data_IF_803053154849
#
_entry.id   IF_803053154849
#
_cell.length_a   1.000
_cell.length_b   1.000
_cell.length_c   1.000
_cell.angle_alpha   90.00
_cell.angle_beta   90.00
_cell.angle_gamma   90.00
#
_symmetry.space_group_name_H-M   'P 1'
#
loop_
_entity.id
_entity.type
_entity.pdbx_description
1 polymer ?
#
# COMPACT_ATOMS: atom_id res chain seq x y z
N UNK A 1 30.40 -55.49 -44.35
CA UNK A 1 31.67 -54.17 -43.88
C UNK A 1 31.11 -53.27 -44.26
N UNK A 2 31.16 -52.72 -42.87
CA UNK A 2 30.11 -50.97 -42.81
C UNK A 2 28.94 -50.42 -42.58
N UNK A 3 28.53 -50.01 -41.26
CA UNK A 3 28.62 -50.19 -39.94
C UNK A 3 27.37 -49.91 -39.39
N UNK A 4 27.00 -49.69 -38.21
CA UNK A 4 25.47 -49.77 -37.77
C UNK A 4 25.79 -48.30 -37.07
N UNK A 5 24.53 -47.73 -37.56
CA UNK A 5 24.45 -46.00 -37.06
C UNK A 5 24.17 -46.02 -35.60
N UNK A 6 25.24 -45.24 -35.27
CA UNK A 6 25.75 -44.96 -33.57
C UNK A 6 23.92 -43.53 -33.92
N UNK A 7 23.58 -43.84 -33.13
CA UNK A 7 21.98 -42.97 -32.54
C UNK A 7 22.48 -42.09 -31.37
N UNK A 8 23.38 -40.86 -31.52
CA UNK A 8 23.69 -40.08 -30.44
C UNK A 8 22.69 -40.15 -29.21
N UNK A 9 22.48 -40.12 -28.05
CA UNK A 9 21.21 -39.52 -27.51
C UNK A 9 21.18 -38.06 -27.61
N UNK A 10 20.21 -37.72 -27.76
CA UNK A 10 19.72 -36.30 -27.96
C UNK A 10 19.20 -36.15 -26.22
N UNK A 11 20.30 -35.25 -25.63
CA UNK A 11 20.67 -34.66 -24.70
C UNK A 11 19.23 -33.71 -24.49
N UNK A 12 18.20 -33.89 -23.43
CA UNK A 12 17.22 -33.15 -23.23
C UNK A 12 17.55 -32.09 -23.16
N UNK A 13 17.04 -30.67 -24.61
CA UNK A 13 17.56 -29.20 -24.16
C UNK A 13 16.93 -28.74 -22.80
N UNK A 14 17.81 -27.78 -22.38
CA UNK A 14 16.97 -27.33 -21.53
C UNK A 14 16.10 -26.43 -21.38
N UNK A 15 14.57 -27.24 -20.90
CA UNK A 15 13.28 -26.59 -20.86
C UNK A 15 13.14 -25.96 -19.79
N UNK A 16 14.54 -24.54 -20.54
CA UNK A 16 14.17 -23.23 -19.48
C UNK A 16 12.72 -22.73 -19.20
N UNK A 17 12.21 -22.58 -18.30
CA UNK A 17 10.87 -22.90 -18.09
C UNK A 17 10.73 -21.14 -18.14
N UNK A 18 9.70 -20.38 -19.24
CA UNK A 18 9.52 -19.52 -19.06
C UNK A 18 8.48 -18.95 -17.88
N UNK A 19 8.74 -18.78 -16.92
CA UNK A 19 7.80 -19.00 -15.96
C UNK A 19 8.12 -17.70 -14.76
N UNK A 20 9.72 -17.76 -14.68
CA UNK A 20 10.59 -16.62 -13.83
C UNK A 20 10.28 -15.29 -14.19
N UNK A 21 10.82 -15.37 -15.23
CA UNK A 21 10.85 -13.57 -15.81
C UNK A 21 9.94 -12.84 -15.47
N UNK A 22 8.83 -13.04 -14.89
CA UNK A 22 7.49 -12.01 -14.85
C UNK A 22 6.93 -11.77 -13.45
N UNK A 23 8.03 -12.09 -12.74
CA UNK A 23 7.76 -11.77 -10.88
C UNK A 23 8.28 -10.22 -11.00
N UNK A 24 7.45 -9.50 -11.81
CA UNK A 24 7.59 -7.77 -11.65
C UNK A 24 7.48 -7.54 -10.19
N UNK A 25 8.74 -7.24 -9.62
CA UNK A 25 8.69 -6.90 -7.86
C UNK A 25 7.56 -5.62 -7.96
N UNK A 26 6.44 -7.11 -7.16
CA UNK A 26 5.62 -5.81 -7.24
C UNK A 26 5.93 -5.33 -5.53
N UNK A 27 5.40 -4.21 -6.00
CA UNK A 27 5.69 -2.99 -4.70
C UNK A 27 4.62 -3.48 -3.67
N UNK A 28 4.56 -3.90 -2.44
CA UNK A 28 3.69 -4.15 -1.19
C UNK A 28 3.40 -2.89 -0.86
N UNK A 29 2.56 -2.35 -0.86
CA UNK A 29 2.19 -1.48 0.29
C UNK A 29 2.21 -1.19 1.60
N UNK A 30 1.92 -2.49 2.18
CA UNK A 30 2.30 -2.73 3.11
C UNK A 30 3.63 -2.28 4.39
N UNK A 31 4.58 -2.97 3.25
CA UNK A 31 5.81 -3.44 3.45
C UNK A 31 6.57 -1.88 3.72
N UNK A 32 5.76 -1.26 1.94
CA UNK A 32 6.39 -0.14 1.97
C UNK A 32 5.85 0.97 3.00
N UNK A 33 5.11 1.03 3.79
CA UNK A 33 5.03 2.04 4.77
C UNK A 33 4.89 1.68 5.94
N UNK A 34 5.28 0.61 6.30
CA UNK A 34 6.21 -0.25 7.93
C UNK A 34 7.41 0.59 8.77
N UNK A 35 6.87 1.24 9.50
CA UNK A 35 7.69 1.68 10.50
C UNK A 35 7.85 3.84 9.91
N UNK A 36 7.06 3.72 9.18
CA UNK A 36 7.18 5.08 8.41
C UNK A 36 6.06 5.58 8.95
N UNK A 37 6.87 6.90 9.34
CA UNK A 37 5.67 8.48 9.67
C UNK A 37 4.91 8.98 8.71
N UNK A 38 3.41 9.21 8.09
CA UNK A 38 3.04 10.13 7.04
C UNK A 38 2.63 11.23 7.46
N UNK A 39 2.76 12.14 6.61
CA UNK A 39 2.31 13.30 6.57
C UNK A 39 1.18 13.51 5.61
N UNK A 40 -0.16 13.70 5.74
CA UNK A 40 -1.13 13.92 5.37
C UNK A 40 -1.52 15.21 5.08
N UNK A 41 -1.82 15.29 3.85
CA UNK A 41 -2.93 16.58 3.82
C UNK A 41 -3.94 16.56 3.07
N UNK A 42 -5.22 17.32 3.59
CA UNK A 42 -6.64 17.84 2.51
C UNK A 42 -7.14 16.71 3.27
N UNK A 43 -7.25 16.74 4.34
CA UNK A 43 -7.91 15.45 5.76
C UNK A 43 -9.43 15.87 6.12
N UNK A 44 -9.63 16.95 6.01
CA UNK A 44 -11.02 17.34 5.62
C UNK A 44 -11.99 17.42 4.92
N UNK A 45 -11.30 17.18 3.37
CA UNK A 45 -12.44 16.35 2.22
C UNK A 45 -12.51 15.13 2.47
N UNK A 46 -13.45 14.76 1.50
CA UNK A 46 -13.71 13.04 1.51
C UNK A 46 -12.76 11.99 1.33
N UNK A 47 -12.01 11.79 0.29
CA UNK A 47 -10.92 11.41 -0.18
C UNK A 47 -10.40 11.06 1.30
N UNK A 48 -9.68 12.37 1.82
CA UNK A 48 -8.77 12.44 3.00
C UNK A 48 -8.91 11.88 4.00
N UNK A 49 -10.42 11.81 4.81
CA UNK A 49 -10.71 11.09 5.59
C UNK A 49 -11.01 9.52 5.16
N UNK A 50 -10.96 8.79 3.87
CA UNK A 50 -11.34 7.61 3.63
C UNK A 50 -9.72 7.30 3.83
N UNK A 51 -9.02 7.88 3.52
CA UNK A 51 -7.46 7.66 3.35
C UNK A 51 -6.82 7.55 5.05
N UNK A 52 -7.34 8.15 5.18
CA UNK A 52 -6.92 8.09 6.72
C UNK A 52 -7.31 7.17 7.69
N UNK A 53 -8.83 6.28 7.15
CA UNK A 53 -9.05 5.35 7.51
C UNK A 53 -8.93 4.01 7.08
N UNK A 54 -7.91 3.84 5.63
CA UNK A 54 -7.70 3.06 5.33
C UNK A 54 -6.19 3.06 5.62
N UNK A 55 -5.30 3.59 6.06
CA UNK A 55 -4.16 3.92 6.27
C UNK A 55 -4.44 3.04 8.32
N UNK A 56 -5.98 3.13 8.99
CA UNK A 56 -5.83 3.36 10.08
C UNK A 56 -6.35 1.67 10.22
N UNK A 57 -7.05 0.84 8.85
CA UNK A 57 -7.38 -0.36 9.19
C UNK A 57 -6.23 -1.17 8.49
N UNK A 58 -5.64 -1.14 7.05
CA UNK A 58 -4.87 -1.24 6.47
C UNK A 58 -3.27 -1.61 6.69
N UNK A 59 -2.85 -0.48 7.15
CA UNK A 59 -1.19 -0.17 7.28
C UNK A 59 -0.78 -0.19 8.74
N UNK A 60 -1.38 -0.55 9.76
CA UNK A 60 -1.16 -1.15 10.87
C UNK A 60 0.02 -1.00 11.46
N UNK A 61 1.26 -1.25 10.45
CA UNK A 61 2.26 -1.46 10.78
C UNK A 61 2.68 0.13 10.67
N UNK A 62 2.37 1.53 10.26
CA UNK A 62 2.80 2.71 10.34
C UNK A 62 2.93 3.10 11.70
N UNK A 63 3.95 4.07 11.68
CA UNK A 63 4.39 4.18 13.14
C UNK A 63 3.71 5.28 13.22
N UNK A 64 3.52 6.53 12.38
CA UNK A 64 2.54 7.77 12.90
C UNK A 64 1.95 8.49 11.61
N UNK A 65 1.00 8.51 12.08
CA UNK A 65 0.38 9.86 10.83
C UNK A 65 0.32 11.13 11.52
N UNK A 66 0.80 12.13 10.90
CA UNK A 66 0.33 13.67 11.33
C UNK A 66 -0.64 14.09 10.18
N UNK A 67 -0.94 15.37 10.13
CA UNK A 67 -1.98 15.93 9.64
C UNK A 67 -2.00 17.17 9.79
N UNK A 68 -2.26 17.80 8.40
CA UNK A 68 -2.12 19.70 8.05
C UNK A 68 -3.67 19.65 8.20
N UNK A 69 -3.98 20.11 9.28
CA UNK A 69 -5.82 21.04 9.21
C UNK A 69 -5.47 22.24 9.35
N UNK A 70 -6.16 23.48 8.48
CA UNK A 70 -6.32 24.67 7.90
C UNK A 70 -7.52 24.67 9.49
N UNK A 71 -7.52 26.10 10.35
CA UNK A 71 -8.61 26.95 10.72
C UNK A 71 -8.93 27.69 9.88
N UNK A 72 -10.22 27.68 10.55
CA UNK A 72 -11.29 28.76 9.16
C UNK A 72 -11.93 29.53 10.19
N UNK A 73 -12.80 30.14 10.02
CA UNK A 73 -14.14 31.18 10.65
C UNK A 73 -15.10 30.21 12.01
N UNK A 74 -15.61 29.15 11.65
CA UNK A 74 -16.24 28.20 11.96
C UNK A 74 -15.45 27.39 13.52
N UNK A 75 -14.12 27.11 13.30
CA UNK A 75 -13.14 26.17 13.99
C UNK A 75 -11.72 26.80 14.21
N UNK A 76 -11.56 28.03 14.79
CA UNK A 76 -10.57 28.93 14.88
C UNK A 76 -9.42 27.89 15.10
N UNK A 77 -9.27 26.74 15.38
CA UNK A 77 -8.13 25.93 16.17
C UNK A 77 -8.31 24.63 14.95
N UNK A 78 -6.99 23.84 14.84
CA UNK A 78 -6.90 22.91 13.81
C UNK A 78 -7.42 21.57 14.16
N UNK A 79 -6.98 21.30 15.62
CA UNK A 79 -7.55 20.25 16.54
C UNK A 79 -8.91 20.31 16.68
N UNK A 80 -9.57 21.27 17.01
CA UNK A 80 -11.15 21.38 17.01
C UNK A 80 -11.67 21.06 15.51
N UNK A 81 -11.32 21.81 14.73
CA UNK A 81 -11.76 21.68 13.40
C UNK A 81 -11.39 20.05 12.83
N UNK A 82 -10.09 19.38 13.23
CA UNK A 82 -9.98 18.49 13.03
C UNK A 82 -11.12 16.83 13.48
N UNK A 83 -11.19 17.31 14.79
CA UNK A 83 -12.04 16.60 16.08
C UNK A 83 -13.54 16.97 15.95
N UNK A 84 -14.06 18.06 15.31
CA UNK A 84 -15.88 18.02 14.28
C UNK A 84 -15.33 17.67 12.76
N UNK A 85 -14.70 17.61 12.19
CA UNK A 85 -15.17 17.41 10.72
C UNK A 85 -14.22 15.54 10.27
N UNK A 86 -13.10 15.47 11.16
CA UNK A 86 -12.61 14.47 10.64
C UNK A 86 -13.11 13.04 11.50
N UNK A 87 -12.55 13.20 12.60
CA UNK A 87 -12.22 12.28 13.81
C UNK A 87 -13.91 11.53 13.94
N UNK A 88 -15.09 12.52 13.68
CA UNK A 88 -16.74 11.93 14.08
C UNK A 88 -17.31 11.70 12.46
N UNK A 89 -16.46 11.74 11.55
CA UNK A 89 -17.07 11.51 10.27
C UNK A 89 -17.36 9.73 10.24
N UNK A 90 -18.19 9.30 9.44
CA UNK A 90 -18.52 7.85 9.33
C UNK A 90 -17.46 7.66 8.52
N UNK A 91 -16.40 7.57 8.08
CA UNK A 91 -15.35 6.99 6.93
C UNK A 91 -14.35 6.48 8.09
N UNK A 92 -14.50 7.57 9.22
CA UNK A 92 -13.56 7.30 10.03
C UNK A 92 -13.81 6.81 11.71
N UNK A 93 -14.90 6.75 11.83
CA UNK A 93 -15.87 6.07 13.05
C UNK A 93 -15.64 4.58 12.63
N UNK A 94 -15.75 4.69 11.65
CA UNK A 94 -15.89 2.43 11.25
C UNK A 94 -14.75 1.93 11.53
N UNK A 95 -13.66 2.42 11.73
CA UNK A 95 -12.48 2.26 11.99
C UNK A 95 -12.07 2.22 13.32
N UNK A 96 -12.51 3.15 14.01
CA UNK A 96 -12.17 3.36 15.45
C UNK A 96 -12.38 2.28 16.96
N UNK A 97 -13.25 1.80 16.54
CA UNK A 97 -14.15 0.59 17.34
C UNK A 97 -12.91 -0.37 17.20
#
# INVERSE_FOLDING_TARGET
>A
MSAPHEQTPHAPEPHGQPGDAAAQDLISIRQTFAGKHLFVTGVTGFVGKVLLAMIAQELRDVRRVSVLVRANRQYPDARERFDAVVALSEPFQAVAE
#
